data_IF_574525579383
#
_entry.id   IF_574525579383
#
_cell.length_a   1.000
_cell.length_b   1.000
_cell.length_c   1.000
_cell.angle_alpha   90.00
_cell.angle_beta   90.00
_cell.angle_gamma   90.00
#
_symmetry.space_group_name_H-M   'P 1'
#
loop_
_entity.id
_entity.type
_entity.pdbx_description
1 polymer ?
#
# COMPACT_ATOMS: atom_id res chain seq x y z
N UNK A 1 -2.79 40.66 -19.48
CA UNK A 1 -2.55 40.85 -17.87
C UNK A 1 -2.45 39.02 -17.45
N UNK A 2 -1.78 38.20 -17.59
CA UNK A 2 -1.80 36.97 -17.62
C UNK A 2 -1.14 36.52 -16.53
N UNK A 3 -1.85 36.73 -15.52
CA UNK A 3 -0.97 36.02 -14.12
C UNK A 3 -0.91 34.57 -14.59
N UNK A 4 0.84 34.61 -14.34
CA UNK A 4 1.23 33.13 -14.07
C UNK A 4 0.75 32.55 -12.61
N UNK A 5 0.04 30.98 -13.46
CA UNK A 5 -0.42 30.00 -12.22
C UNK A 5 0.70 29.77 -11.86
N UNK A 6 1.23 29.93 -10.37
CA UNK A 6 2.87 29.49 -9.66
C UNK A 6 2.32 27.84 -9.28
N UNK A 7 3.26 27.35 -9.51
CA UNK A 7 2.85 25.74 -8.93
C UNK A 7 3.70 26.07 -7.68
N UNK A 8 3.05 26.15 -6.74
CA UNK A 8 3.66 25.87 -5.19
C UNK A 8 4.27 24.71 -5.09
N UNK A 9 5.58 24.73 -4.78
CA UNK A 9 6.60 23.66 -3.67
C UNK A 9 6.55 22.63 -3.51
N UNK A 10 7.18 21.72 -4.26
CA UNK A 10 8.00 20.82 -3.87
C UNK A 10 7.17 19.85 -2.38
N UNK A 11 6.22 19.05 -2.40
CA UNK A 11 5.80 18.11 -1.42
C UNK A 11 6.51 17.77 -1.26
N UNK A 12 7.68 17.96 -0.06
CA UNK A 12 8.88 17.26 0.14
C UNK A 12 8.38 15.81 0.82
N UNK A 13 9.00 14.86 -0.51
CA UNK A 13 8.50 13.37 0.06
C UNK A 13 9.56 13.43 1.36
N UNK A 14 9.51 13.59 2.50
CA UNK A 14 10.29 12.69 4.19
C UNK A 14 10.18 11.98 3.72
N UNK A 15 11.56 11.57 3.62
CA UNK A 15 11.91 9.95 2.98
C UNK A 15 11.64 9.36 4.53
N UNK A 16 10.84 8.33 4.39
CA UNK A 16 10.74 7.39 5.50
C UNK A 16 12.34 6.37 5.42
N UNK A 17 13.26 7.37 5.96
CA UNK A 17 14.46 6.74 6.42
C UNK A 17 14.08 6.23 7.82
N UNK A 18 13.37 4.89 8.30
CA UNK A 18 13.36 4.44 8.84
C UNK A 18 13.56 5.38 10.21
N UNK A 19 11.95 5.28 10.65
CA UNK A 19 12.12 6.43 12.09
C UNK A 19 12.42 5.00 13.03
N UNK A 20 13.35 5.74 14.37
CA UNK A 20 13.45 4.97 15.29
C UNK A 20 11.84 3.92 16.14
N UNK A 21 10.80 5.29 16.05
CA UNK A 21 10.14 4.60 16.83
C UNK A 21 8.73 5.28 15.69
N UNK A 22 7.66 4.77 15.95
CA UNK A 22 6.07 5.09 15.03
C UNK A 22 5.84 6.50 16.20
N UNK A 23 5.74 7.33 14.74
CA UNK A 23 5.46 9.00 15.52
C UNK A 23 4.03 8.93 16.14
N UNK A 24 3.04 7.86 16.16
CA UNK A 24 1.85 7.90 16.84
C UNK A 24 1.83 7.35 18.20
N UNK A 25 2.41 6.24 17.55
CA UNK A 25 2.74 5.08 19.26
C UNK A 25 3.79 4.80 20.18
N UNK A 26 4.65 5.71 19.38
CA UNK A 26 6.41 5.59 19.91
C UNK A 26 6.72 4.22 20.66
N UNK A 27 6.17 3.04 20.37
CA UNK A 27 6.63 1.85 20.62
C UNK A 27 6.99 0.88 20.07
N UNK A 28 6.97 1.06 18.50
CA UNK A 28 7.52 -0.03 17.60
C UNK A 28 8.40 0.67 16.69
N UNK A 29 9.34 0.32 16.42
CA UNK A 29 10.46 0.48 15.26
C UNK A 29 9.27 0.99 13.82
N UNK A 30 9.56 2.29 13.61
CA UNK A 30 8.43 2.53 12.16
C UNK A 30 9.58 2.49 11.10
N UNK A 31 8.87 1.09 10.10
CA UNK A 31 8.83 0.98 9.08
C UNK A 31 8.00 0.82 8.09
N UNK A 32 8.11 0.76 6.84
CA UNK A 32 6.95 0.81 5.68
C UNK A 32 6.01 -0.31 5.81
N UNK A 33 6.34 -1.81 6.29
CA UNK A 33 5.29 -2.51 6.72
C UNK A 33 4.26 -1.92 7.76
N UNK A 34 5.10 -1.43 8.95
CA UNK A 34 4.06 -0.96 10.03
C UNK A 34 3.55 0.04 9.66
N UNK A 35 4.10 1.25 9.01
CA UNK A 35 3.03 2.15 8.25
C UNK A 35 2.44 2.24 7.42
N UNK A 36 2.03 0.97 6.72
CA UNK A 36 0.96 0.98 6.22
C UNK A 36 0.13 -0.33 6.42
N UNK A 37 0.49 -1.58 7.32
CA UNK A 37 -0.10 -2.33 7.43
C UNK A 37 -0.33 -2.28 9.34
N UNK A 38 0.78 -2.37 9.96
CA UNK A 38 0.46 -3.45 11.33
C UNK A 38 0.21 -2.03 12.49
N UNK A 39 0.59 -0.90 11.73
CA UNK A 39 0.10 0.15 12.91
C UNK A 39 -1.43 0.22 12.93
N UNK A 40 -1.16 0.75 14.57
CA UNK A 40 -3.49 0.60 14.84
C UNK A 40 -4.68 0.78 14.12
N UNK A 41 -3.76 1.90 13.57
CA UNK A 41 -4.76 2.76 12.51
C UNK A 41 -5.30 2.55 11.41
N UNK A 42 -3.43 2.06 10.85
CA UNK A 42 -4.06 1.74 9.57
C UNK A 42 -4.57 -0.06 9.20
N UNK A 43 -4.23 -1.25 10.28
CA UNK A 43 -4.42 -2.32 10.59
C UNK A 43 -6.28 -1.65 10.27
N UNK A 44 -6.48 -0.90 11.55
CA UNK A 44 -8.25 -0.62 11.73
C UNK A 44 -8.60 -0.67 9.95
N UNK A 45 -8.10 0.49 9.53
CA UNK A 45 -8.71 1.03 8.18
C UNK A 45 -8.57 -0.42 7.16
N UNK A 46 -7.53 -0.83 7.32
CA UNK A 46 -8.05 -2.56 6.33
C UNK A 46 -9.06 -3.41 6.74
N UNK A 47 -9.11 -3.39 8.09
CA UNK A 47 -10.17 -4.87 8.73
C UNK A 47 -11.52 -4.01 8.49
N UNK A 48 -11.49 -2.64 7.79
CA UNK A 48 -13.16 -2.50 7.72
C UNK A 48 -12.96 -2.38 6.56
N UNK A 49 -12.03 -2.29 5.75
CA UNK A 49 -12.22 -3.02 4.25
C UNK A 49 -12.44 -4.23 3.76
N UNK A 50 -12.62 -5.10 5.11
CA UNK A 50 -12.80 -6.48 4.77
C UNK A 50 -11.65 -7.14 4.05
N UNK A 51 -10.15 -6.45 3.49
CA UNK A 51 -9.13 -7.03 3.59
C UNK A 51 -9.09 -8.83 3.96
N UNK A 52 -8.57 -9.92 3.29
CA UNK A 52 -8.42 -10.97 4.05
C UNK A 52 -7.48 -11.43 5.51
N UNK A 53 -8.31 -11.49 6.27
CA UNK A 53 -7.59 -11.52 7.58
C UNK A 53 -6.37 -12.28 7.61
N UNK A 54 -5.99 -13.35 6.86
CA UNK A 54 -4.45 -14.02 6.66
C UNK A 54 -3.33 -12.72 6.40
N UNK A 55 -3.79 -11.70 5.61
CA UNK A 55 -2.96 -10.61 4.84
C UNK A 55 -2.67 -9.80 6.34
N UNK A 56 -3.71 -9.85 7.35
CA UNK A 56 -3.60 -9.02 8.50
C UNK A 56 -2.80 -9.84 9.66
N UNK A 57 -2.91 -11.14 9.45
CA UNK A 57 -2.45 -11.87 10.63
C UNK A 57 -0.76 -12.22 10.24
N UNK A 58 -0.53 -12.67 9.10
CA UNK A 58 0.21 -13.40 8.69
C UNK A 58 1.36 -12.37 8.81
N UNK A 59 2.67 -12.76 9.82
CA UNK A 59 4.00 -11.74 9.78
C UNK A 59 4.63 -11.79 8.39
N UNK A 60 5.29 -11.06 8.56
CA UNK A 60 6.23 -10.23 7.10
C UNK A 60 7.35 -9.49 7.55
N UNK A 61 8.73 -9.95 6.92
CA UNK A 61 9.78 -9.01 7.07
C UNK A 61 9.87 -7.91 5.95
N UNK A 62 9.28 -7.88 5.32
CA UNK A 62 9.49 -7.01 4.38
C UNK A 62 8.00 -6.66 3.64
N UNK A 63 7.85 -5.11 3.64
CA UNK A 63 6.30 -4.75 2.82
C UNK A 63 6.25 -5.25 1.22
N UNK A 64 7.30 -5.23 0.72
CA UNK A 64 7.10 -5.94 -0.67
C UNK A 64 6.59 -7.83 -0.54
N UNK A 65 7.02 -8.27 0.46
CA UNK A 65 6.32 -9.29 0.83
C UNK A 65 4.89 -9.92 1.12
N UNK A 66 4.16 -8.81 1.57
CA UNK A 66 3.09 -8.72 1.96
C UNK A 66 2.44 -8.28 0.60
N UNK A 67 2.60 -7.07 0.02
CA UNK A 67 2.27 -6.80 -1.22
C UNK A 67 1.87 -7.94 -2.39
N UNK A 68 3.25 -8.62 -2.53
CA UNK A 68 3.32 -9.66 -3.00
C UNK A 68 1.95 -10.65 -3.15
N UNK A 69 2.19 -11.09 -1.93
CA UNK A 69 1.30 -11.92 -1.35
C UNK A 69 -0.57 -11.35 -1.62
N UNK A 70 -1.00 -10.10 -1.13
CA UNK A 70 -1.65 -9.40 -1.01
C UNK A 70 -2.47 -9.36 -3.03
N UNK A 71 -1.36 -9.24 -3.71
CA UNK A 71 -1.68 -8.72 -5.39
C UNK A 71 -1.49 -10.82 -5.56
N UNK A 72 -1.06 -11.09 -5.11
CA UNK A 72 -1.35 -12.49 -5.41
C UNK A 72 -3.39 -13.15 -5.40
N UNK A 73 -3.39 -12.78 -4.06
CA UNK A 73 -4.98 -13.27 -3.79
C UNK A 73 -6.15 -12.38 -4.23
N UNK A 74 -5.76 -10.39 -4.46
CA UNK A 74 -6.69 -10.28 -4.64
C UNK A 74 -6.95 -10.12 -6.31
N UNK A 75 -8.09 -9.91 -6.81
CA UNK A 75 -8.46 -9.57 -8.03
C UNK A 75 -8.47 -8.31 -8.65
N UNK A 76 -8.36 -8.33 -9.81
CA UNK A 76 -7.72 -7.31 -10.53
C UNK A 76 -8.11 -5.32 -9.70
N UNK A 77 -9.85 -5.71 -9.67
CA UNK A 77 -10.49 -4.62 -9.26
C UNK A 77 -10.24 -4.29 -7.93
N UNK A 78 -10.03 -5.24 -7.33
CA UNK A 78 -9.43 -5.39 -5.74
C UNK A 78 -8.26 -4.61 -5.32
N UNK A 79 -7.32 -5.63 -5.74
CA UNK A 79 -5.77 -5.01 -6.14
C UNK A 79 -6.22 -3.28 -6.05
N UNK A 80 -6.53 -2.73 -7.26
CA UNK A 80 -6.19 -1.67 -7.91
C UNK A 80 -7.07 -0.74 -6.93
N UNK A 81 -8.13 -0.88 -5.68
CA UNK A 81 -8.73 -0.27 -4.49
C UNK A 81 -7.76 -0.31 -3.41
N UNK A 82 -6.92 -1.67 -3.37
CA UNK A 82 -6.02 -1.84 -2.34
C UNK A 82 -5.37 -0.89 -2.17
N UNK A 83 -4.22 -0.63 -3.61
CA UNK A 83 -3.46 0.81 -3.19
C UNK A 83 -3.99 1.78 -3.18
N UNK A 84 -5.20 2.26 -3.61
CA UNK A 84 -6.37 3.22 -3.50
C UNK A 84 -6.18 3.85 -1.66
N UNK A 85 -6.43 2.19 -0.87
CA UNK A 85 -6.23 2.37 0.60
C UNK A 85 -5.15 2.87 0.96
N UNK A 86 -4.12 1.79 0.55
CA UNK A 86 -2.45 2.22 1.10
C UNK A 86 -2.08 3.38 0.99
N UNK A 87 -2.57 4.38 -0.13
CA UNK A 87 -2.24 5.39 -0.81
C UNK A 87 -2.97 6.38 0.19
N UNK A 88 -3.97 5.84 0.48
CA UNK A 88 -5.36 7.24 1.76
C UNK A 88 -4.48 6.81 3.27
N UNK A 89 -3.76 5.88 3.58
CA UNK A 89 -3.09 5.13 4.98
C UNK A 89 -1.87 6.53 5.35
N UNK A 90 -1.26 6.36 3.83
CA UNK A 90 0.09 7.06 3.74
C UNK A 90 -0.54 7.96 3.75
N UNK A 91 -1.00 8.69 3.30
CA UNK A 91 -1.36 10.47 3.02
C UNK A 91 -2.24 10.73 4.76
N UNK A 92 -2.88 9.41 5.47
CA UNK A 92 -3.42 9.88 6.85
C UNK A 92 -2.01 10.29 7.86
N UNK A 93 -1.57 9.32 7.59
CA UNK A 93 -0.27 9.14 8.48
C UNK A 93 0.90 9.99 7.94
N UNK A 94 0.78 10.74 7.06
CA UNK A 94 1.45 12.58 6.80
C UNK A 94 1.38 13.50 7.17
N UNK A 95 -0.27 13.82 6.96
CA UNK A 95 -1.06 14.59 7.95
C UNK A 95 -1.12 14.91 9.41
N UNK A 96 -0.74 13.34 10.32
CA UNK A 96 -0.56 13.67 11.08
C UNK A 96 1.00 14.24 11.52
N UNK A 97 2.13 13.84 10.96
CA UNK A 97 3.18 13.78 10.90
C UNK A 97 3.47 15.07 10.31
N UNK A 98 2.99 16.03 9.50
CA UNK A 98 3.25 17.10 9.04
C UNK A 98 2.06 18.11 9.74
N UNK A 99 0.85 17.75 10.10
CA UNK A 99 0.33 19.21 10.50
C UNK A 99 -0.91 18.66 11.99
N UNK A 100 -0.12 17.28 12.83
CA UNK A 100 -1.13 17.16 13.82
C UNK A 100 -2.26 16.85 13.80
N UNK A 101 -2.47 16.46 12.60
CA UNK A 101 -4.09 16.42 12.09
C UNK A 101 -4.32 14.50 11.64
N UNK A 102 -5.17 13.78 12.00
CA UNK A 102 -5.42 12.28 12.34
C UNK A 102 -6.83 12.62 11.95
N UNK A 103 -7.35 11.40 10.56
CA UNK A 103 -8.49 11.42 10.38
C UNK A 103 -8.64 9.95 11.23
N UNK A 104 -10.29 9.77 11.81
CA UNK A 104 -10.67 8.38 11.67
C UNK A 104 -10.19 7.46 11.03
N UNK A 105 -9.96 5.88 11.35
CA UNK A 105 -10.15 5.29 10.11
C UNK A 105 -11.65 4.44 9.44
N UNK A 106 -12.34 4.76 10.14
CA UNK A 106 -13.83 5.17 9.00
C UNK A 106 -13.75 6.15 8.61
N UNK A 107 -13.52 7.55 8.55
CA UNK A 107 -13.05 8.64 7.82
C UNK A 107 -12.48 8.57 6.55
N UNK A 108 -11.17 7.90 6.59
CA UNK A 108 -10.36 7.38 5.97
C UNK A 108 -10.51 6.48 4.52
N UNK A 109 -11.29 5.71 5.25
CA UNK A 109 -11.95 4.38 4.29
C UNK A 109 -13.14 5.31 3.57
N UNK A 110 -14.01 5.85 4.19
CA UNK A 110 -15.03 6.52 3.61
C UNK A 110 -14.28 7.81 1.93
N UNK A 111 -13.43 8.31 2.89
CA UNK A 111 -12.64 8.97 1.36
C UNK A 111 -12.10 8.13 0.68
N UNK A 112 -11.87 7.03 0.67
CA UNK A 112 -10.73 5.78 -0.17
C UNK A 112 -12.63 5.28 -1.44
N UNK A 113 -13.45 4.95 0.01
CA UNK A 113 -14.68 4.60 -0.99
C UNK A 113 -15.38 5.05 -2.04
N UNK A 114 -15.48 7.04 -1.95
CA UNK A 114 -16.06 7.96 -2.76
C UNK A 114 -15.03 8.13 -3.65
N UNK A 115 -14.03 7.48 -3.68
CA UNK A 115 -13.28 7.93 -4.98
C UNK A 115 -13.78 6.98 -6.12
N UNK A 116 -15.04 6.26 -5.82
CA UNK A 116 -15.41 4.55 -7.21
C UNK A 116 -16.40 4.34 -6.43
N UNK A 117 -17.60 4.31 -7.26
CA UNK A 117 -18.55 3.77 -7.39
C UNK A 117 -18.64 2.40 -6.71
N UNK A 118 -18.08 1.13 -7.26
CA UNK A 118 -17.68 -0.02 -7.06
C UNK A 118 -16.64 0.05 -5.97
N UNK A 119 -16.59 0.27 -4.88
CA UNK A 119 -14.81 0.07 -4.04
C UNK A 119 -15.41 -1.07 -3.04
N UNK A 120 -14.32 -2.07 -3.88
CA UNK A 120 -14.18 -3.17 -2.51
C UNK A 120 -12.75 -3.73 -2.55
N UNK A 121 -12.11 -3.95 -1.39
CA UNK A 121 -10.64 -4.55 -1.20
C UNK A 121 -10.42 -6.68 -1.19
N UNK A 122 -11.83 -7.00 -1.15
CA UNK A 122 -12.15 -8.38 -1.29
C UNK A 122 -12.53 -8.96 -2.48
N UNK A 123 -12.43 -9.92 -3.00
CA UNK A 123 -12.98 -10.86 -3.97
C UNK A 123 -14.42 -11.38 -3.55
N UNK A 124 -14.76 -10.84 -5.27
CA UNK A 124 -16.38 -11.95 -5.56
C UNK A 124 -15.99 -13.50 -5.89
N UNK A 125 -15.26 -13.76 -6.47
CA UNK A 125 -14.57 -14.75 -7.48
C UNK A 125 -13.69 -15.43 -7.05
N UNK A 126 -12.87 -16.62 -6.98
CA UNK A 126 -12.24 -17.30 -6.59
C UNK A 126 -10.62 -17.55 -7.67
N UNK A 127 -11.07 -16.62 -8.55
CA UNK A 127 -10.08 -16.78 -9.68
C UNK A 127 -9.10 -15.61 -9.54
N UNK A 128 -7.63 -15.87 -8.57
CA UNK A 128 -7.06 -15.29 -8.68
C UNK A 128 -6.25 -14.23 -9.40
N UNK A 129 -5.65 -13.52 -9.35
CA UNK A 129 -5.06 -12.87 -10.33
C UNK A 129 -3.44 -13.13 -10.64
N UNK A 130 -2.52 -13.95 -9.70
CA UNK A 130 -1.73 -14.66 -10.16
C UNK A 130 -1.63 -15.90 -10.50
N UNK A 131 -1.63 -16.21 -11.64
CA UNK A 131 -1.77 -18.03 -11.47
C UNK A 131 -0.24 -18.40 -11.03
N UNK A 132 -0.30 -19.15 -10.05
CA UNK A 132 0.81 -19.43 -9.93
C UNK A 132 1.41 -20.34 -10.86
N UNK A 133 2.41 -20.06 -11.91
CA UNK A 133 3.59 -20.54 -12.56
C UNK A 133 5.18 -19.76 -12.24
N UNK A 134 5.56 -20.76 -11.18
CA UNK A 134 7.09 -20.45 -11.01
C UNK A 134 7.60 -20.56 -12.27
N UNK A 135 8.14 -19.98 -13.52
CA UNK A 135 9.00 -20.54 -14.18
C UNK A 135 9.58 -19.30 -14.27
N UNK A 136 10.74 -18.42 -13.72
CA UNK A 136 11.37 -17.53 -13.51
C UNK A 136 12.60 -18.77 -14.57
N UNK A 137 11.99 -18.45 -16.08
CA UNK A 137 13.14 -18.79 -17.33
C UNK A 137 14.78 -17.77 -16.72
N UNK A 138 15.45 -18.36 -16.06
CA UNK A 138 16.79 -17.82 -15.39
C UNK A 138 16.69 -17.52 -16.78
N UNK A 139 17.51 -16.75 -17.46
CA UNK A 139 18.49 -16.08 -18.52
C UNK A 139 19.46 -16.73 -18.94
N UNK A 140 19.57 -17.91 -19.70
CA UNK A 140 20.82 -18.85 -20.28
C UNK A 140 21.69 -17.84 -21.36
N UNK A 141 22.70 -17.95 -20.75
CA UNK A 141 23.84 -17.09 -22.00
C UNK A 141 23.33 -18.18 -23.11
N UNK A 142 23.49 -17.50 -24.27
CA UNK A 142 23.63 -18.43 -25.36
C UNK A 142 24.64 -18.94 -25.81
N UNK A 143 24.74 -20.11 -26.33
CA UNK A 143 26.40 -20.36 -26.65
C UNK A 143 27.10 -19.70 -27.85
N UNK A 144 28.61 -19.41 -27.16
CA UNK A 144 29.17 -18.48 -28.23
C UNK A 144 29.45 -19.42 -29.70
N UNK A 145 28.86 -17.91 -30.63
CA UNK A 145 28.83 -18.44 -32.11
C UNK A 145 27.80 -17.70 -32.52
N UNK A 146 26.51 -16.99 -31.91
CA UNK A 146 25.30 -16.93 -32.69
C UNK A 146 25.97 -15.65 -32.70
N UNK A 147 26.00 -15.01 -33.89
CA UNK A 147 26.25 -13.65 -34.49
C UNK A 147 24.66 -13.76 -35.48
N UNK A 148 23.77 -12.91 -35.52
CA UNK A 148 23.30 -12.73 -36.85
C UNK A 148 24.22 -11.81 -37.72
#
# INVERSE_FOLDING_TARGET
MLKQVGFGHHRSFRKLKTLPKCPRWSFEKETLLHALKDCPTERTILFIGYLDNRLLVKKYDRCIDWLEDAMRVLDKKAAANFIIVLWNNWNNQNNFILKGKEDAAQAVWDKAKSLRHDFRIYNLVHDLIIHATPICERWEKPMKGYTK
#
